data_IF_447506141231
#
_entry.id   IF_447506141231
#
_cell.length_a   1.000
_cell.length_b   1.000
_cell.length_c   1.000
_cell.angle_alpha   90.00
_cell.angle_beta   90.00
_cell.angle_gamma   90.00
#
_symmetry.space_group_name_H-M   'P 1'
#
loop_
_entity.id
_entity.type
_entity.pdbx_description
1 polymer ?
#
# COMPACT_ATOMS: atom_id res chain seq x y z
N UNK A 1 -18.89 10.27 1.56
CA UNK A 1 -17.19 10.25 2.27
C UNK A 1 -16.53 11.15 1.63
N UNK A 2 -15.98 12.38 1.93
CA UNK A 2 -14.93 13.42 0.62
C UNK A 2 -13.69 12.73 1.12
N UNK A 3 -13.31 11.99 0.52
CA UNK A 3 -11.86 11.72 0.83
C UNK A 3 -10.52 12.30 -0.39
N UNK A 4 -9.68 12.61 -0.32
CA UNK A 4 -8.85 13.25 -1.53
C UNK A 4 -8.52 12.20 -2.49
N UNK A 5 -8.77 12.63 -3.73
CA UNK A 5 -8.45 11.86 -5.03
C UNK A 5 -6.90 11.65 -5.26
N UNK A 6 -6.10 10.38 -4.85
CA UNK A 6 -4.85 10.63 -5.21
C UNK A 6 -4.81 9.81 -6.41
N UNK A 7 -3.42 10.11 -7.17
CA UNK A 7 -3.32 9.08 -8.15
C UNK A 7 -1.52 8.69 -8.00
N UNK A 8 -0.87 7.38 -8.63
CA UNK A 8 0.64 7.24 -8.17
C UNK A 8 1.00 8.18 -9.41
N UNK A 9 2.00 8.56 -9.02
CA UNK A 9 2.73 9.99 -9.91
C UNK A 9 4.54 8.69 -10.01
N UNK A 10 5.22 9.46 -9.44
CA UNK A 10 6.67 9.07 -9.30
C UNK A 10 7.39 8.09 -8.90
N UNK A 11 8.30 6.73 -9.12
CA UNK A 11 8.95 6.57 -8.56
C UNK A 11 10.48 6.55 -8.65
N UNK A 12 11.31 6.26 -7.56
CA UNK A 12 12.35 6.42 -7.31
C UNK A 12 13.10 5.51 -6.55
N UNK A 13 13.95 4.61 -7.22
CA UNK A 13 15.00 4.06 -5.96
C UNK A 13 15.53 4.52 -5.26
N UNK A 14 15.79 3.87 -3.58
CA UNK A 14 15.63 4.52 -2.62
C UNK A 14 17.82 4.21 -2.50
N UNK A 15 18.35 4.84 -1.86
CA UNK A 15 19.81 4.60 -1.71
C UNK A 15 20.12 3.14 -1.26
N UNK A 16 19.66 2.71 -0.20
CA UNK A 16 19.53 1.56 0.29
C UNK A 16 19.52 0.04 -0.60
N UNK A 17 19.15 0.57 -2.28
CA UNK A 17 19.01 -0.62 -2.68
C UNK A 17 17.77 -1.76 -2.73
N UNK A 18 16.89 -1.84 -1.47
CA UNK A 18 15.90 -2.76 -1.01
C UNK A 18 14.66 -1.98 -0.78
N UNK A 19 14.38 -0.59 -1.57
CA UNK A 19 13.07 -0.16 -1.50
C UNK A 19 13.26 1.26 -2.99
N UNK A 20 11.86 1.16 -3.05
CA UNK A 20 11.71 2.23 -3.86
C UNK A 20 10.83 3.59 -3.79
N UNK A 21 10.79 4.31 -3.74
CA UNK A 21 10.07 5.42 -3.12
C UNK A 21 9.35 5.63 -4.06
N UNK A 22 7.85 5.80 -3.77
CA UNK A 22 6.29 5.92 -4.50
C UNK A 22 5.94 6.98 -3.91
N UNK A 23 5.43 7.74 -5.06
CA UNK A 23 4.80 9.22 -4.80
C UNK A 23 3.26 9.00 -4.88
N UNK A 24 2.89 9.73 -3.83
CA UNK A 24 0.96 9.45 -4.93
C UNK A 24 0.91 10.96 -4.94
N UNK A 25 0.27 11.62 -5.85
CA UNK A 25 -0.21 12.80 -5.81
C UNK A 25 -1.52 13.38 -5.62
N UNK A 26 -2.32 14.33 -5.21
CA UNK A 26 -3.42 14.67 -5.09
C UNK A 26 -4.14 15.16 -6.82
N UNK A 27 -5.12 14.92 -7.08
CA UNK A 27 -5.07 14.79 -8.42
C UNK A 27 -5.80 16.77 -8.57
N UNK A 28 -6.40 17.29 -7.44
CA UNK A 28 -6.83 18.34 -7.82
C UNK A 28 -6.31 19.27 -6.88
N UNK A 29 -5.63 19.02 -6.11
CA UNK A 29 -4.50 19.81 -5.40
C UNK A 29 -2.90 19.46 -5.21
N UNK A 30 -2.24 20.03 -4.06
CA UNK A 30 -0.66 20.28 -3.55
C UNK A 30 -0.19 19.32 -3.08
N UNK A 31 -1.23 18.23 -2.55
CA UNK A 31 -0.33 17.14 -1.72
C UNK A 31 0.35 16.20 -2.07
N UNK A 32 1.07 15.91 -1.44
CA UNK A 32 2.51 14.70 -1.97
C UNK A 32 1.82 13.96 -0.66
N UNK A 33 2.26 12.95 -0.85
CA UNK A 33 2.44 11.84 -0.31
C UNK A 33 3.47 10.34 -0.53
N UNK A 34 4.54 10.61 0.15
CA UNK A 34 5.76 9.73 -0.12
C UNK A 34 5.80 8.48 0.76
N UNK A 35 5.45 7.03 0.15
CA UNK A 35 6.02 5.94 1.01
C UNK A 35 7.59 5.15 0.03
N UNK A 36 8.15 4.17 1.17
CA UNK A 36 8.58 3.33 0.77
C UNK A 36 7.55 1.93 0.55
N UNK A 37 8.47 1.67 -0.81
CA UNK A 37 7.73 0.27 -1.00
C UNK A 37 9.06 -1.04 -1.23
N UNK A 38 9.02 -2.23 -0.83
CA UNK A 38 10.15 -3.07 -1.17
C UNK A 38 10.39 -3.38 -3.07
N UNK A 39 11.68 -3.44 -3.30
CA UNK A 39 11.86 -3.23 -4.49
C UNK A 39 11.85 -4.33 -5.53
N UNK A 40 11.14 -5.12 -5.03
CA UNK A 40 10.83 -6.34 -6.08
C UNK A 40 9.32 -5.87 -6.23
N UNK A 41 8.69 -5.47 -5.38
CA UNK A 41 6.83 -4.89 -5.66
C UNK A 41 6.86 -3.82 -6.27
N UNK A 42 8.05 -2.67 -6.41
CA UNK A 42 8.12 -1.98 -7.00
C UNK A 42 8.18 -2.35 -8.56
N UNK A 43 9.10 -3.46 -9.01
CA UNK A 43 9.21 -4.10 -10.44
C UNK A 43 7.90 -4.21 -11.11
N UNK A 44 6.80 -4.77 -10.51
CA UNK A 44 5.66 -5.52 -10.46
C UNK A 44 4.28 -4.11 -11.28
N UNK A 45 4.78 -2.97 -10.58
CA UNK A 45 4.13 -1.68 -11.50
C UNK A 45 4.60 -1.11 -13.29
N UNK A 46 5.55 -2.03 -13.54
CA UNK A 46 6.25 -2.15 -14.70
C UNK A 46 5.35 -3.07 -15.73
N UNK A 47 4.95 -3.13 -17.15
CA UNK A 47 3.72 -3.30 -18.09
C UNK A 47 4.28 -5.28 -18.02
N UNK A 48 3.82 -5.86 -17.34
CA UNK A 48 3.27 -7.39 -17.67
C UNK A 48 4.37 -8.02 -17.38
N UNK A 49 5.00 -7.76 -15.81
CA UNK A 49 5.91 -8.61 -15.89
C UNK A 49 5.70 -10.27 -14.72
N UNK A 50 5.96 -11.00 -15.51
CA UNK A 50 5.43 -12.16 -15.06
C UNK A 50 4.07 -12.91 -14.70
N UNK A 51 3.33 -11.97 -15.73
CA UNK A 51 1.97 -12.30 -15.06
C UNK A 51 1.06 -11.77 -14.37
N UNK A 52 1.93 -10.67 -12.98
CA UNK A 52 1.13 -10.62 -12.11
C UNK A 52 -0.03 -9.61 -12.47
N UNK A 53 -0.37 -9.03 -13.12
CA UNK A 53 -1.66 -8.18 -13.70
C UNK A 53 -2.45 -9.17 -13.57
N UNK A 54 -2.54 -10.40 -14.33
CA UNK A 54 -3.79 -11.59 -14.16
C UNK A 54 -3.46 -11.87 -13.16
N UNK A 55 -2.49 -12.08 -12.34
CA UNK A 55 -2.74 -12.53 -10.99
C UNK A 55 -3.58 -11.87 -10.06
N UNK A 56 -3.32 -10.34 -9.95
CA UNK A 56 -4.02 -9.16 -8.83
C UNK A 56 -5.54 -9.46 -9.63
N UNK A 57 -5.25 -9.15 -11.06
CA UNK A 57 -6.73 -9.39 -11.19
C UNK A 57 -8.00 -10.75 -10.89
N UNK A 58 -7.38 -11.58 -10.61
CA UNK A 58 -8.07 -12.43 -10.66
C UNK A 58 -8.08 -12.59 -8.71
N UNK A 59 -7.65 -12.02 -8.03
CA UNK A 59 -8.09 -11.68 -6.45
C UNK A 59 -8.77 -11.00 -6.54
N UNK A 60 -8.95 -9.98 -7.55
CA UNK A 60 -9.87 -9.24 -7.47
C UNK A 60 -11.57 -10.09 -7.68
N UNK A 61 -11.89 -10.92 -9.03
CA UNK A 61 -12.70 -11.85 -8.73
C UNK A 61 -12.47 -12.80 -8.11
N UNK A 62 -11.81 -13.14 -7.26
CA UNK A 62 -11.94 -14.35 -5.91
C UNK A 62 -12.96 -13.53 -4.75
N UNK A 63 -12.35 -12.01 -4.66
CA UNK A 63 -12.80 -11.23 -3.61
C UNK A 63 -14.11 -11.21 -3.96
N UNK A 64 -14.76 -10.70 -5.19
CA UNK A 64 -15.90 -10.53 -5.60
C UNK A 64 -16.82 -12.05 -5.63
N UNK A 65 -16.43 -13.07 -6.15
CA UNK A 65 -16.86 -14.30 -5.83
C UNK A 65 -17.41 -15.08 -4.31
N UNK A 66 -16.49 -14.40 -3.19
CA UNK A 66 -16.94 -14.64 -2.22
C UNK A 66 -17.88 -13.35 -0.90
N UNK A 67 -18.50 -13.00 -2.32
CA UNK A 67 -19.43 -11.68 -1.74
C UNK A 67 -18.73 -10.09 -1.55
N UNK A 68 -17.27 -10.36 -1.50
CA UNK A 68 -16.61 -9.03 -0.82
C UNK A 68 -15.91 -8.23 -2.80
N UNK A 69 -16.73 -7.01 -2.76
CA UNK A 69 -16.13 -5.91 -3.56
C UNK A 69 -15.26 -5.03 -3.47
N UNK A 70 -14.15 -5.11 -3.63
CA UNK A 70 -12.78 -3.70 -3.46
C UNK A 70 -13.83 -2.69 -4.39
N UNK A 71 -13.38 -1.36 -3.15
CA UNK A 71 -14.54 0.02 -3.40
C UNK A 71 -13.02 0.81 -3.92
N UNK A 72 -12.07 0.80 -2.44
CA UNK A 72 -11.15 1.96 -2.54
C UNK A 72 -9.73 1.44 -1.87
N UNK A 73 -8.16 2.16 -2.51
CA UNK A 73 -7.23 1.74 -1.39
C UNK A 73 -7.74 3.41 -0.78
N UNK A 74 -7.43 3.11 0.85
CA UNK A 74 -7.71 4.42 1.97
C UNK A 74 -6.22 4.39 2.39
N UNK A 75 -5.33 5.91 2.07
CA UNK A 75 -4.34 6.30 2.82
C UNK A 75 -4.80 6.73 4.03
N UNK A 76 -4.24 6.58 5.28
CA UNK A 76 -4.36 7.52 6.27
C UNK A 76 -2.94 7.65 7.23
N UNK A 77 -3.14 8.46 7.76
CA UNK A 77 -1.90 8.04 9.03
C UNK A 77 -2.22 7.30 10.30
N UNK A 78 -1.35 7.17 11.19
CA UNK A 78 -1.83 6.34 12.32
C UNK A 78 -1.08 7.46 13.39
N UNK A 79 -1.33 7.16 14.67
CA UNK A 79 -0.65 8.32 15.50
C UNK A 79 0.21 8.95 15.92
N UNK A 80 1.39 7.90 15.34
CA UNK A 80 2.64 7.95 15.31
C UNK A 80 2.79 8.45 13.76
N UNK A 81 2.44 8.85 13.23
CA UNK A 81 2.41 9.59 11.63
C UNK A 81 3.01 8.98 10.98
N UNK A 82 2.49 7.58 10.79
CA UNK A 82 3.13 6.39 9.92
C UNK A 82 1.67 6.13 8.96
N UNK A 83 2.40 5.66 7.19
CA UNK A 83 1.13 6.04 6.30
C UNK A 83 0.69 4.58 6.83
N UNK A 84 -0.58 4.60 6.47
CA UNK A 84 -1.51 3.25 6.53
C UNK A 84 -2.04 3.16 5.37
N UNK A 85 -2.05 1.83 4.27
CA UNK A 85 -2.91 1.63 3.10
C UNK A 85 -3.85 0.61 3.73
N UNK A 86 -5.27 0.96 3.55
CA UNK A 86 -5.99 -0.39 3.45
C UNK A 86 -6.69 -0.60 2.30
N UNK A 87 -7.16 -1.57 2.05
CA UNK A 87 -8.16 -2.10 0.68
C UNK A 87 -9.75 -1.94 1.23
N UNK A 88 -10.39 -1.18 1.28
CA UNK A 88 -11.48 -1.04 1.40
C UNK A 88 -12.44 -2.15 1.06
N UNK A 89 -13.10 -3.18 1.22
CA UNK A 89 -14.28 -3.88 0.95
C UNK A 89 -15.73 -4.01 1.13
N UNK A 90 -16.68 -3.77 0.53
CA UNK A 90 -17.86 -3.81 0.46
C UNK A 90 -18.55 -5.44 0.32
N UNK A 91 -19.08 -5.92 1.20
CA UNK A 91 -20.04 -6.99 1.61
C UNK A 91 -21.29 -6.87 2.19
N UNK A 92 -22.09 -8.38 1.95
CA UNK A 92 -23.29 -8.30 2.30
C UNK A 92 -23.67 -7.60 3.93
N UNK A 93 -22.66 -7.42 4.58
CA UNK A 93 -22.78 -7.08 5.71
C UNK A 93 -22.23 -5.46 6.44
N UNK A 94 -21.73 -4.81 5.35
CA UNK A 94 -21.47 -3.73 5.01
C UNK A 94 -19.86 -3.13 4.21
N UNK A 95 -19.19 -2.05 5.09
CA UNK A 95 -18.09 -1.69 4.53
C UNK A 95 -17.34 -2.42 5.68
N UNK A 96 -15.86 -2.70 5.01
CA UNK A 96 -14.41 -3.40 5.54
C UNK A 96 -12.96 -2.56 5.67
N UNK A 97 -12.36 -2.54 6.12
CA UNK A 97 -11.14 -1.86 6.02
C UNK A 97 -10.09 -3.38 6.19
N UNK A 98 -9.35 -3.18 4.72
CA UNK A 98 -8.21 -4.94 5.53
C UNK A 98 -6.94 -3.76 5.41
N UNK A 99 -6.13 -3.78 6.15
CA UNK A 99 -4.72 -3.26 6.42
C UNK A 99 -3.91 -4.10 5.20
N UNK A 100 -3.16 -3.47 4.80
CA UNK A 100 -2.59 -3.89 3.35
C UNK A 100 -0.94 -3.37 3.16
N UNK A 101 0.08 -4.24 2.82
CA UNK A 101 1.30 -3.85 2.66
C UNK A 101 1.18 -2.34 1.43
N UNK A 102 1.80 -1.32 1.60
CA UNK A 102 1.37 -0.38 0.56
C UNK A 102 1.79 -0.70 -0.69
N UNK A 103 3.01 -1.45 -1.27
CA UNK A 103 2.60 -1.62 -2.64
C UNK A 103 1.93 -2.81 -2.90
N UNK A 104 1.61 -3.49 -2.61
CA UNK A 104 0.57 -4.49 -2.58
C UNK A 104 -1.06 -3.83 -3.03
N UNK A 105 -1.11 -2.90 -1.74
CA UNK A 105 -2.42 -1.29 -1.90
C UNK A 105 -2.42 -1.24 -3.01
N UNK A 106 -1.37 -0.77 -3.41
CA UNK A 106 -1.09 0.21 -4.37
C UNK A 106 -1.45 -0.31 -6.14
N UNK A 107 -0.32 -1.39 -6.09
CA UNK A 107 -0.91 -1.97 -7.13
C UNK A 107 -1.78 -2.87 -7.16
N UNK A 108 -2.58 -3.30 -6.38
CA UNK A 108 -4.20 -3.76 -6.70
C UNK A 108 -5.06 -2.71 -7.22
N UNK A 109 -4.90 -1.48 -6.22
CA UNK A 109 -5.64 -0.24 -7.24
C UNK A 109 -5.47 0.19 -8.94
N UNK A 110 -4.30 0.21 -9.16
CA UNK A 110 -3.57 0.69 -10.50
C UNK A 110 -4.03 -0.78 -11.13
N UNK A 111 -4.17 -2.18 -10.81
CA UNK A 111 -4.37 -3.17 -11.73
C UNK A 111 -6.05 -3.55 -11.88
N UNK A 112 -6.63 -3.27 -10.59
CA UNK A 112 -8.33 -3.38 -10.86
C UNK A 112 -8.90 -1.77 -11.02
N UNK A 113 -8.17 -1.05 -11.40
CA UNK A 113 -8.61 0.58 -11.34
C UNK A 113 -9.39 1.14 -10.05
N UNK A 114 -9.06 0.97 -8.58
CA UNK A 114 -9.72 1.30 -7.62
C UNK A 114 -9.00 2.65 -7.14
N UNK A 115 -9.97 3.73 -6.94
CA UNK A 115 -9.62 4.72 -5.91
C UNK A 115 -8.76 4.94 -4.75
N UNK A 116 -7.70 5.42 -4.92
CA UNK A 116 -7.16 6.41 -3.82
C UNK A 116 -7.40 7.39 -3.08
N UNK A 117 -7.88 6.94 -1.80
CA UNK A 117 -8.59 8.10 -1.41
C UNK A 117 -7.86 8.75 -0.11
N UNK A 118 -7.13 9.62 -0.04
CA UNK A 118 -6.26 10.05 1.48
C UNK A 118 -7.38 10.43 2.46
N UNK A 119 -7.64 9.70 3.21
CA UNK A 119 -8.77 9.75 4.61
C UNK A 119 -8.35 10.95 5.79
N UNK A 120 -8.00 11.83 6.08
CA UNK A 120 -6.90 13.05 6.56
C UNK A 120 -5.53 13.18 6.36
N UNK A 121 -5.85 15.19 5.86
CA UNK A 121 -4.60 15.33 6.15
C UNK A 121 -3.21 15.26 7.15
N UNK A 122 -2.29 14.60 6.81
CA UNK A 122 -0.99 14.87 7.54
C UNK A 122 -0.82 16.05 7.04
N UNK A 123 0.23 17.53 7.81
CA UNK A 123 0.28 18.45 7.42
C UNK A 123 0.89 19.02 6.36
N UNK A 124 0.61 20.00 5.06
CA UNK A 124 1.02 20.59 4.04
C UNK A 124 1.88 21.01 4.43
N UNK A 125 3.41 20.29 3.72
CA UNK A 125 4.67 20.78 4.18
C UNK A 125 6.01 20.38 3.49
N UNK A 126 7.13 20.56 3.21
CA UNK A 126 7.73 20.42 2.42
C UNK A 126 8.36 19.00 2.39
N UNK A 127 8.77 18.40 1.59
CA UNK A 127 9.57 17.10 1.96
C UNK A 127 9.99 16.63 2.85
N UNK A 128 9.77 16.05 3.54
CA UNK A 128 10.28 15.67 5.29
C UNK A 128 11.11 15.03 4.56
N UNK A 129 12.35 15.61 5.72
CA UNK A 129 13.77 15.27 5.58
C UNK A 129 14.62 14.05 6.02
N UNK A 130 13.29 13.66 6.53
CA UNK A 130 13.22 11.79 6.54
C UNK A 130 11.96 11.08 6.56
N UNK A 131 12.01 10.54 5.23
CA UNK A 131 10.56 10.14 4.69
C UNK A 131 9.49 8.94 5.83
N UNK A 132 7.89 9.29 6.06
CA UNK A 132 7.44 8.62 6.90
C UNK A 132 7.42 7.02 6.25
N UNK A 133 8.07 6.43 7.30
CA UNK A 133 8.28 5.10 6.99
C UNK A 133 6.46 4.41 7.40
N UNK A 134 6.01 3.51 6.11
CA UNK A 134 5.23 3.15 6.33
C UNK A 134 4.80 1.86 7.71
N UNK A 135 3.38 1.70 8.30
CA UNK A 135 3.35 1.19 9.46
C UNK A 135 3.72 -0.11 8.77
N UNK A 136 4.29 -1.22 9.26
CA UNK A 136 4.48 -2.79 9.06
C UNK A 136 3.03 -3.27 8.74
N UNK A 137 2.56 -3.56 8.18
CA UNK A 137 1.45 -4.45 7.64
C UNK A 137 1.38 -5.92 8.86
N UNK A 138 0.59 -5.71 9.99
CA UNK A 138 0.46 -6.61 10.87
C UNK A 138 -0.41 -8.03 10.29
N UNK A 139 0.72 -8.85 10.29
CA UNK A 139 0.02 -10.60 10.11
C UNK A 139 -0.92 -10.46 10.86
N UNK A 140 -2.86 -10.86 10.19
CA UNK A 140 -3.44 -11.62 11.53
C UNK A 140 -2.72 -13.35 11.86
N UNK A 141 -3.18 -13.17 13.22
CA UNK A 141 -2.62 -14.12 14.17
C UNK A 141 -3.11 -15.55 13.17
N UNK A 142 -4.32 -15.32 12.69
CA UNK A 142 -4.96 -16.76 12.14
C UNK A 142 -4.46 -17.31 11.15
N UNK A 143 -3.65 -16.15 10.32
CA UNK A 143 -2.44 -16.56 9.28
C UNK A 143 -0.76 -16.90 9.40
N UNK A 144 -0.41 -16.99 10.91
CA UNK A 144 0.92 -17.07 10.97
C UNK A 144 1.21 -18.35 10.70
N UNK A 145 0.79 -19.30 11.63
CA UNK A 145 0.78 -20.70 11.07
C UNK A 145 0.78 -21.32 9.39
N UNK A 146 -0.06 -20.71 8.64
CA UNK A 146 0.26 -21.41 7.43
C UNK A 146 1.36 -20.39 6.86
N UNK A 147 1.56 -19.57 7.20
CA UNK A 147 2.99 -18.50 6.59
C UNK A 147 4.44 -18.37 7.26
N UNK A 148 4.42 -19.43 8.39
CA UNK A 148 5.70 -20.06 9.14
C UNK A 148 5.47 -21.51 8.21
N UNK A 149 4.54 -22.27 8.34
CA UNK A 149 4.85 -23.60 7.15
C UNK A 149 5.38 -23.30 5.80
N UNK A 150 5.25 -22.06 4.99
CA UNK A 150 5.67 -22.34 4.30
C UNK A 150 6.81 -21.18 4.49
N UNK A 151 7.28 -20.86 4.99
CA UNK A 151 8.81 -20.33 5.60
C UNK A 151 8.66 -18.48 4.69
N UNK A 152 7.45 -18.14 4.68
CA UNK A 152 7.55 -17.08 4.81
C UNK A 152 7.82 -15.43 5.53
N UNK A 153 8.14 -16.28 6.84
CA UNK A 153 8.13 -15.23 8.21
C UNK A 153 9.62 -15.14 8.60
N UNK A 154 10.16 -15.10 7.63
CA UNK A 154 11.92 -14.52 7.91
C UNK A 154 11.82 -12.51 8.57
N UNK A 155 12.33 -12.38 9.51
CA UNK A 155 12.34 -10.78 10.74
C UNK A 155 12.94 -9.82 9.40
N UNK A 156 12.14 -9.11 9.27
CA UNK A 156 12.25 -7.97 8.68
C UNK A 156 13.55 -6.86 9.74
N UNK A 157 14.71 -6.97 9.28
CA UNK A 157 15.60 -6.28 10.17
C UNK A 157 15.37 -4.50 10.06
N UNK A 158 15.23 -4.01 11.02
CA UNK A 158 15.05 -2.47 11.17
C UNK A 158 16.19 -1.98 11.12
N UNK A 159 15.90 -0.61 10.20
CA UNK A 159 16.74 0.25 9.14
C UNK A 159 16.84 1.37 10.41
N UNK A 160 16.20 1.39 11.38
CA UNK A 160 16.74 2.69 12.10
C UNK A 160 17.38 3.23 12.48
N UNK A 161 18.86 2.42 12.53
CA UNK A 161 20.12 2.19 13.09
C UNK A 161 21.05 2.39 11.79
N UNK A 162 21.27 3.69 11.53
CA UNK A 162 22.65 4.28 10.66
C UNK A 162 22.96 5.84 10.36
N UNK A 163 23.17 6.55 11.47
CA UNK A 163 23.88 7.52 11.55
C UNK A 163 25.51 7.04 11.73
N UNK A 164 25.82 7.69 10.67
CA UNK A 164 27.45 7.83 10.51
C UNK A 164 27.74 9.07 9.84
#
# INVERSE_FOLDING_TARGET
>A
MNGRRMKIGGMSRCDCGRHTWMVLHEQEGGTHVWLRVHADLASWFTPDHGGITRLVRGLGDVLQSVGQEPRAVIVSYDEKRRIRLRLRLAGSLGETDVECEPGVALLAAERIGLPILLESAAPVGDPPARPVEPAPTAIPEVYREALAELGLLEGAPDCSDRVD
#
